data_IF_197406816926
#
_entry.id   IF_197406816926
#
_cell.length_a   1.000
_cell.length_b   1.000
_cell.length_c   1.000
_cell.angle_alpha   90.00
_cell.angle_beta   90.00
_cell.angle_gamma   90.00
#
_symmetry.space_group_name_H-M   'P 1'
#
loop_
_entity.id
_entity.type
_entity.pdbx_description
1 polymer ?
#
# COMPACT_ATOMS: atom_id res chain seq x y z
N UNK A 1 -5.20 6.34 -4.31
CA UNK A 1 -4.40 5.39 -5.20
C UNK A 1 -4.24 4.13 -4.66
N UNK A 2 -4.24 3.40 -5.56
CA UNK A 2 -3.84 2.46 -5.23
C UNK A 2 -2.50 1.37 -5.90
N UNK A 3 -1.96 0.66 -5.70
CA UNK A 3 -0.30 0.62 -6.39
C UNK A 3 0.18 -0.57 -5.60
N UNK A 4 1.29 -0.75 -5.78
CA UNK A 4 2.42 -2.06 -5.15
C UNK A 4 3.54 -1.67 -4.76
N UNK A 5 3.79 -0.18 -5.10
CA UNK A 5 5.22 0.63 -4.91
C UNK A 5 4.75 1.68 -4.20
N UNK A 6 5.72 1.62 -2.93
CA UNK A 6 5.77 2.99 -1.51
C UNK A 6 5.91 3.82 -2.86
N UNK A 7 7.46 3.94 -3.33
CA UNK A 7 7.85 5.26 -4.09
C UNK A 7 7.31 6.23 -5.00
N UNK A 8 6.59 5.07 -5.58
CA UNK A 8 5.96 5.81 -6.80
C UNK A 8 4.56 6.00 -6.29
N UNK A 9 3.33 4.99 -6.16
CA UNK A 9 2.07 4.80 -6.18
C UNK A 9 1.47 5.49 -5.14
N UNK A 10 2.12 5.47 -3.67
CA UNK A 10 1.99 5.68 -2.51
C UNK A 10 2.43 6.80 -2.09
N UNK A 11 3.44 7.35 -2.80
CA UNK A 11 4.22 8.39 -2.39
C UNK A 11 3.28 9.38 -3.63
N UNK A 12 3.32 9.36 -4.50
CA UNK A 12 2.49 9.87 -5.54
C UNK A 12 0.92 10.22 -4.92
N UNK A 13 0.23 8.96 -4.57
CA UNK A 13 -0.92 9.80 -3.72
C UNK A 13 -1.47 10.12 -2.44
N UNK A 14 -0.31 10.26 -1.47
CA UNK A 14 0.06 11.31 -0.31
C UNK A 14 0.38 12.77 -0.88
N UNK A 15 1.32 12.93 -2.10
CA UNK A 15 1.16 13.99 -2.64
C UNK A 15 0.74 14.81 -3.12
N UNK A 16 -0.76 14.13 -3.79
CA UNK A 16 -2.24 14.45 -4.45
C UNK A 16 -3.11 14.73 -3.67
N UNK A 17 -2.74 14.35 -2.30
CA UNK A 17 -3.92 14.43 -1.13
C UNK A 17 -4.84 12.86 -0.97
N UNK A 18 -4.85 12.39 -1.56
CA UNK A 18 -5.64 10.94 -1.96
C UNK A 18 -5.39 10.15 -0.52
N UNK A 19 -6.16 9.65 -0.60
CA UNK A 19 -6.26 8.03 0.70
C UNK A 19 -5.27 6.97 -0.81
N UNK A 20 -4.17 6.18 0.28
CA UNK A 20 -3.27 5.48 -0.49
C UNK A 20 -3.92 4.00 -0.21
N UNK A 21 -3.69 2.81 -0.66
CA UNK A 21 -3.70 1.28 -0.40
C UNK A 21 -2.94 0.60 -0.98
N UNK A 22 -1.91 0.34 -0.59
CA UNK A 22 -1.02 -0.92 -0.49
C UNK A 22 -1.34 -2.35 -1.15
N UNK A 23 -1.30 -2.59 -2.18
CA UNK A 23 -1.39 -4.68 -2.90
C UNK A 23 0.18 -4.95 -2.71
N UNK A 24 -0.26 -6.24 -2.30
CA UNK A 24 1.86 -6.99 -1.64
C UNK A 24 1.45 -7.98 -2.89
N UNK A 25 1.04 -7.55 -4.24
CA UNK A 25 0.62 -8.62 -5.29
C UNK A 25 2.33 -8.12 -6.52
N UNK A 26 2.75 -7.21 -5.92
CA UNK A 26 3.88 -6.47 -6.87
C UNK A 26 4.95 -6.23 -5.88
N UNK A 27 6.14 -5.02 -6.27
CA UNK A 27 7.22 -4.62 -5.88
C UNK A 27 7.48 -4.99 -4.22
N UNK A 28 6.43 -3.88 -3.72
CA UNK A 28 7.03 -4.36 -2.25
C UNK A 28 6.48 -5.18 -1.66
N UNK A 29 7.37 -5.70 -0.57
CA UNK A 29 6.80 -6.86 0.44
C UNK A 29 6.61 -6.17 1.66
N UNK A 30 5.85 -7.02 2.65
CA UNK A 30 5.81 -6.95 4.06
C UNK A 30 6.91 -6.60 4.83
N UNK A 31 8.24 -6.68 4.55
CA UNK A 31 9.29 -6.61 5.13
C UNK A 31 9.53 -5.22 5.09
N UNK A 32 9.09 -4.60 3.79
CA UNK A 32 9.67 -3.63 3.23
C UNK A 32 8.61 -2.31 4.25
N UNK A 33 7.72 -2.54 4.81
CA UNK A 33 6.89 -1.84 5.84
C UNK A 33 6.82 -2.66 7.04
N UNK A 34 7.10 -3.61 7.77
CA UNK A 34 7.36 -3.89 9.11
C UNK A 34 8.41 -3.80 9.12
N UNK A 35 8.93 -3.68 10.49
CA UNK A 35 10.50 -4.05 11.44
C UNK A 35 11.29 -3.03 11.42
N UNK A 36 12.50 -3.19 12.14
CA UNK A 36 13.47 -1.90 12.55
C UNK A 36 13.88 -1.21 11.05
N UNK A 37 14.12 -1.48 9.56
CA UNK A 37 13.94 -0.79 8.87
C UNK A 37 12.66 -1.02 7.63
N UNK A 38 12.00 -0.69 8.21
CA UNK A 38 11.01 0.00 7.18
C UNK A 38 10.50 1.17 6.71
N UNK A 39 10.42 1.14 5.39
CA UNK A 39 10.14 2.37 4.68
C UNK A 39 9.67 4.16 5.15
N UNK A 40 10.28 4.51 5.37
CA UNK A 40 9.07 6.09 5.58
C UNK A 40 7.89 6.64 4.76
N UNK A 41 7.83 5.63 4.01
CA UNK A 41 6.89 6.18 3.11
C UNK A 41 5.75 5.46 3.66
N UNK A 42 4.54 5.64 4.56
CA UNK A 42 3.40 4.84 5.20
C UNK A 42 2.39 4.62 4.16
N UNK A 43 1.69 3.71 3.61
CA UNK A 43 0.71 3.91 3.00
C UNK A 43 -0.76 3.53 3.89
N UNK A 44 -1.53 4.39 3.69
CA UNK A 44 -3.36 4.43 4.93
C UNK A 44 -3.81 3.16 4.87
N UNK A 45 -3.72 1.97 3.95
CA UNK A 45 -4.50 0.80 4.15
C UNK A 45 -3.00 -0.17 3.19
N UNK A 46 -2.97 -1.35 3.74
CA UNK A 46 -2.55 -2.29 3.49
C UNK A 46 -3.33 -3.75 2.92
N UNK A 47 -3.20 -4.39 1.50
CA UNK A 47 -4.06 -5.84 1.87
C UNK A 47 -3.03 -6.57 0.69
N UNK A 48 -3.30 -7.77 0.91
CA UNK A 48 -2.66 -8.87 0.36
C UNK A 48 -2.94 -9.24 -1.07
N UNK A 49 -4.06 -8.74 -1.59
CA UNK A 49 -4.98 -8.93 -3.19
C UNK A 49 -5.94 -7.99 -3.55
N UNK A 50 -6.18 -7.34 -4.30
CA UNK A 50 -7.79 -6.79 -4.07
C UNK A 50 -8.40 -7.72 -4.12
N UNK A 51 -8.58 -9.15 -5.01
CA UNK A 51 -9.73 -9.77 -4.32
C UNK A 51 -10.22 -9.57 -2.73
N UNK A 52 -9.27 -9.38 -2.02
CA UNK A 52 -9.98 -9.15 -0.14
C UNK A 52 -10.91 -8.82 -0.39
N UNK A 53 -11.63 -7.20 -1.45
CA UNK A 53 -11.94 -6.66 -0.97
C UNK A 53 -13.04 -6.56 -1.40
N UNK A 54 -13.42 -8.39 -2.06
CA UNK A 54 -15.13 -8.98 -1.98
C UNK A 54 -14.90 -9.77 -0.70
N UNK A 55 -14.51 -9.47 0.09
CA UNK A 55 -15.13 -10.07 1.71
C UNK A 55 -15.38 -8.74 2.44
N UNK A 56 -15.43 -7.95 2.03
CA UNK A 56 -16.04 -6.52 2.29
C UNK A 56 -17.78 -6.56 2.21
N UNK A 57 -18.50 -6.96 3.49
CA UNK A 57 -19.88 -6.91 2.63
C UNK A 57 -20.42 -5.19 3.02
N UNK A 58 -21.33 -4.70 2.23
CA UNK A 58 -21.85 -3.56 2.00
C UNK A 58 -22.57 -3.14 2.97
#
# INVERSE_FOLDING_TARGET
MVGDRLNTDILFGKGGGLATLLVLTGITAEADITGPNASPIVPDYVTNSLADLRAVSA
#
